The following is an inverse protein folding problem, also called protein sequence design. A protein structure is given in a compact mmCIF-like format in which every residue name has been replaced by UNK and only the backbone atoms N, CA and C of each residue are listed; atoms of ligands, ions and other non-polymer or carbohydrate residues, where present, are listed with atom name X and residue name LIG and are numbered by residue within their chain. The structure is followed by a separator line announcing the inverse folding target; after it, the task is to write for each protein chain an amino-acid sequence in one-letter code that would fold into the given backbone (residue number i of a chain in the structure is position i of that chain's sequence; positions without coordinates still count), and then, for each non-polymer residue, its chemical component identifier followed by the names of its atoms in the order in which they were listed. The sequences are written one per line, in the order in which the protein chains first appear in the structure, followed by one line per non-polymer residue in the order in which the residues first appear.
data_IF_297998458901
#
_entry.id   IF_297998458901
#
_cell.length_a   1.000
_cell.length_b   1.000
_cell.length_c   1.000
_cell.angle_alpha   90.00
_cell.angle_beta   90.00
_cell.angle_gamma   90.00
#
_symmetry.space_group_name_H-M   'P 1'
#
loop_
_entity.id
_entity.type
_entity.pdbx_description
1 polymer ?
#
# COMPACT_ATOMS: atom_id res chain seq x y z
N UNK A 1 -26.83 -12.75 -0.14
CA UNK A 1 -25.93 -13.79 0.51
C UNK A 1 -24.53 -12.62 -0.37
N UNK A 2 -24.07 -12.23 0.02
CA UNK A 2 -22.83 -11.25 -0.62
C UNK A 2 -21.96 -12.73 -1.08
N UNK A 3 -21.38 -12.38 -2.12
CA UNK A 3 -20.18 -13.09 -2.71
C UNK A 3 -18.90 -12.53 -2.11
N UNK A 4 -18.45 -13.30 -1.00
CA UNK A 4 -16.78 -13.16 -0.08
C UNK A 4 -16.09 -13.73 -1.28
N UNK A 5 -14.90 -12.29 -1.67
CA UNK A 5 -13.82 -12.58 -2.07
C UNK A 5 -13.19 -13.75 -1.84
N UNK A 6 -12.70 -14.57 -2.92
CA UNK A 6 -12.14 -16.28 -2.64
C UNK A 6 -10.79 -15.66 -3.49
N UNK A 7 -10.42 -14.65 -4.17
CA UNK A 7 -8.58 -14.45 -4.23
C UNK A 7 -8.17 -13.52 -3.86
N UNK A 8 -6.86 -12.82 -3.52
CA UNK A 8 -6.30 -12.30 -3.34
C UNK A 8 -6.87 -10.58 -3.94
N UNK A 9 -6.39 -10.86 -5.16
CA UNK A 9 -6.86 -10.01 -6.07
C UNK A 9 -8.78 -9.24 -6.51
N UNK A 10 -9.04 -10.26 -5.62
CA UNK A 10 -10.86 -9.97 -5.68
C UNK A 10 -11.09 -8.43 -4.79
N UNK A 11 -9.97 -8.46 -3.58
CA UNK A 11 -9.39 -7.08 -2.55
C UNK A 11 -9.28 -5.92 -2.87
N UNK A 12 -10.10 -4.63 -3.27
CA UNK A 12 -9.88 -3.20 -3.52
C UNK A 12 -8.38 -2.96 -2.89
N UNK A 13 -7.44 -2.75 -3.53
CA UNK A 13 -6.61 -2.40 -2.77
C UNK A 13 -6.47 -0.27 -2.46
N UNK A 14 -6.73 -0.41 -1.33
CA UNK A 14 -7.17 1.28 -0.42
C UNK A 14 -5.52 2.11 -0.34
N UNK A 15 -5.74 3.04 -1.58
CA UNK A 15 -5.03 4.15 -1.48
C UNK A 15 -5.15 5.07 -0.50
N UNK A 16 -4.03 5.06 -0.05
CA UNK A 16 -3.38 5.67 2.02
C UNK A 16 -2.07 6.33 1.90
N UNK A 17 -1.78 7.63 2.46
CA UNK A 17 -0.62 7.78 3.07
C UNK A 17 -0.02 7.25 4.07
N UNK A 18 1.56 6.71 3.57
CA UNK A 18 2.11 5.93 4.52
C UNK A 18 2.60 6.65 6.24
N UNK A 19 1.56 7.80 6.60
CA UNK A 19 1.70 7.95 7.70
C UNK A 19 0.66 7.23 8.23
N UNK A 20 -0.24 7.37 7.65
CA UNK A 20 -1.86 6.62 8.47
C UNK A 20 -1.51 5.27 8.76
N UNK A 21 -0.92 4.17 7.86
CA UNK A 21 -0.53 3.08 8.25
C UNK A 21 0.20 2.49 9.78
N UNK A 22 0.72 3.84 10.52
CA UNK A 22 0.95 3.85 11.75
C UNK A 22 -0.36 3.58 12.44
N UNK A 23 -0.97 3.94 12.23
CA UNK A 23 -2.71 4.43 12.68
C UNK A 23 -3.23 2.80 12.81
N UNK A 24 -2.45 2.08 11.84
CA UNK A 24 -3.57 0.83 11.53
C UNK A 24 -3.83 -0.39 12.61
N UNK A 25 -4.58 -0.80 13.38
CA UNK A 25 -4.94 -2.00 14.00
C UNK A 25 -4.93 -3.20 13.40
N UNK A 26 -3.71 -3.88 13.91
CA UNK A 26 -4.31 -5.78 13.10
C UNK A 26 -5.67 -6.06 13.79
N UNK A 27 -6.44 -6.78 12.71
CA UNK A 27 -7.49 -7.38 13.11
C UNK A 27 -7.21 -8.79 12.85
N UNK A 28 -7.47 -10.10 14.24
CA UNK A 28 -6.39 -11.21 14.33
C UNK A 28 -7.53 -12.21 14.44
N UNK A 29 -8.87 -12.25 13.86
CA UNK A 29 -10.16 -12.95 13.20
C UNK A 29 -11.04 -12.17 12.53
N UNK A 30 -10.13 -12.17 11.49
CA UNK A 30 -11.04 -11.52 9.95
C UNK A 30 -12.01 -12.77 9.57
N UNK A 31 -13.56 -12.11 9.69
CA UNK A 31 -14.13 -13.07 8.98
C UNK A 31 -13.86 -12.91 7.63
N UNK A 32 -13.36 -12.42 6.82
CA UNK A 32 -13.11 -12.06 5.52
C UNK A 32 -11.66 -12.51 5.12
N UNK A 33 -11.19 -13.85 4.45
CA UNK A 33 -10.26 -13.73 3.69
C UNK A 33 -9.21 -14.73 4.12
N UNK A 34 -9.22 -16.31 3.57
CA UNK A 34 -7.81 -16.85 4.41
C UNK A 34 -6.76 -16.22 3.73
N UNK A 35 -5.68 -15.83 4.69
CA UNK A 35 -4.50 -15.57 3.89
C UNK A 35 -4.04 -14.04 3.58
N UNK A 36 -4.62 -13.28 4.50
CA UNK A 36 -4.73 -11.74 4.13
C UNK A 36 -4.36 -11.12 5.59
N UNK A 37 -3.15 -10.47 5.88
CA UNK A 37 -3.19 -9.53 7.30
C UNK A 37 -4.24 -8.09 6.84
N UNK A 38 -5.49 -8.29 7.30
CA UNK A 38 -6.75 -7.73 7.54
C UNK A 38 -6.31 -6.31 8.80
N UNK A 39 -6.26 -5.15 8.33
CA UNK A 39 -6.16 -3.91 9.05
C UNK A 39 -7.35 -2.86 8.75
N UNK A 40 -7.68 -2.04 10.31
CA UNK A 40 -8.90 -0.95 10.41
C UNK A 40 -7.82 0.35 10.66
N UNK A 41 -8.17 1.22 10.08
CA UNK A 41 -7.62 2.50 10.51
C UNK A 41 -9.09 3.41 10.76
N UNK A 42 -8.71 4.15 12.14
CA UNK A 42 -10.22 4.82 12.79
C UNK A 42 -11.60 4.35 12.62
N UNK A 43 -11.10 2.79 13.17
CA UNK A 43 -12.35 1.68 13.40
C UNK A 43 -13.48 1.85 12.62
N UNK A 44 -13.28 2.73 11.04
CA UNK A 44 -14.32 2.45 9.71
C UNK A 44 -13.64 1.59 8.91
N UNK A 45 -12.24 1.81 8.80
CA UNK A 45 -11.82 1.54 7.11
C UNK A 45 -11.16 0.63 7.20
N UNK A 46 -11.60 -0.63 6.91
CA UNK A 46 -11.07 -1.82 6.88
C UNK A 46 -10.39 -2.20 5.21
N UNK A 47 -8.92 -3.25 5.25
CA UNK A 47 -7.72 -3.25 4.35
C UNK A 47 -7.32 -4.36 4.49
N UNK A 48 -7.12 -5.01 3.53
CA UNK A 48 -5.60 -5.89 3.31
C UNK A 48 -4.56 -5.69 2.46
N UNK A 49 -5.15 -5.27 1.42
CA UNK A 49 -4.28 -4.85 0.05
C UNK A 49 -4.31 -3.00 0.03
N UNK A 50 -3.41 -2.43 -0.25
CA UNK A 50 -2.56 -1.14 -0.24
C UNK A 50 -2.37 -0.57 -1.66
N UNK A 51 -2.52 0.65 -1.40
CA UNK A 51 -1.86 1.41 -2.82
C UNK A 51 -1.17 2.86 -2.24
N UNK A 52 -0.01 2.73 -2.45
CA UNK A 52 0.74 3.73 -2.04
C UNK A 52 1.92 4.32 -3.16
N UNK A 53 2.34 5.16 -3.03
CA UNK A 53 3.46 5.78 -4.01
C UNK A 53 4.47 7.15 -3.18
N UNK A 54 5.80 6.77 -3.62
CA UNK A 54 6.36 7.38 -3.14
C UNK A 54 7.78 7.79 -3.92
N UNK A 55 8.83 8.43 -3.61
CA UNK A 55 10.54 8.12 -3.93
C UNK A 55 10.95 6.84 -3.03
N UNK A 56 11.83 6.15 -3.78
CA UNK A 56 12.54 5.23 -3.57
C UNK A 56 14.06 5.81 -2.50
N UNK A 57 13.68 5.68 -1.52
CA UNK A 57 14.80 6.53 -0.79
C UNK A 57 16.32 5.53 -0.59
N UNK A 58 16.03 4.13 -0.51
CA UNK A 58 17.06 3.12 -0.21
C UNK A 58 16.59 1.94 -1.24
N UNK A 59 17.73 1.12 -1.47
CA UNK A 59 17.44 -0.18 -1.96
C UNK A 59 18.92 -1.22 -1.17
N UNK A 60 17.70 -2.56 -0.66
CA UNK A 60 18.68 -3.37 0.11
C UNK A 60 19.64 -4.18 -0.76
N UNK A 61 20.84 -4.40 -0.35
CA UNK A 61 22.06 -4.78 -1.51
C UNK A 61 21.31 -6.31 -1.83
N UNK A 62 20.38 -6.73 -1.27
CA UNK A 62 19.86 -8.17 -2.03
C UNK A 62 19.17 -7.81 -3.19
N UNK A 63 18.70 -6.99 -3.36
CA UNK A 63 17.56 -5.94 -4.57
C UNK A 63 16.41 -6.91 -3.49
N UNK A 64 15.40 -7.06 -2.82
CA UNK A 64 15.07 -8.13 -2.00
C UNK A 64 13.39 -7.29 -1.78
N UNK A 65 14.14 -6.08 -1.51
CA UNK A 65 13.13 -4.48 -1.01
C UNK A 65 13.96 -3.90 -1.01
N UNK A 66 12.85 -2.50 -0.65
CA UNK A 66 13.47 -1.11 -0.67
C UNK A 66 12.67 -0.02 0.44
N UNK A 67 13.08 0.79 0.74
CA UNK A 67 12.37 2.13 1.47
C UNK A 67 11.56 3.03 0.43
N UNK A 68 10.66 3.39 0.57
CA UNK A 68 9.58 4.32 -0.28
C UNK A 68 9.23 5.54 0.92
N UNK A 69 9.33 6.66 0.23
CA UNK A 69 8.75 7.71 1.17
C UNK A 69 7.99 8.77 0.39
N UNK A 70 6.66 8.43 0.52
CA UNK A 70 5.49 9.66 0.17
C UNK A 70 5.82 10.89 0.98
N UNK A 71 6.50 11.75 1.56
CA UNK A 71 6.43 12.70 2.27
C UNK A 71 5.98 13.21 3.17
N UNK A 72 5.25 12.05 4.31
CA UNK A 72 4.72 12.28 5.41
C UNK A 72 5.34 11.08 5.90
N UNK A 73 5.98 10.13 5.56
CA UNK A 73 6.66 8.79 5.93
C UNK A 73 7.40 7.78 5.36
N UNK A 74 7.79 6.97 6.03
CA UNK A 74 8.51 5.66 5.12
C UNK A 74 7.98 4.53 5.29
N UNK A 75 7.70 3.86 4.45
CA UNK A 75 7.45 2.24 4.14
C UNK A 75 8.37 1.54 3.70
N UNK A 76 8.47 0.37 4.39
CA UNK A 76 9.65 -0.76 3.83
C UNK A 76 9.29 -1.42 3.15
N UNK A 77 9.24 -1.88 1.70
CA UNK A 77 8.65 -2.77 0.66
C UNK A 77 9.59 -4.42 0.17
N UNK A 78 8.82 -5.23 0.58
CA UNK A 78 9.26 -6.39 0.37
C UNK A 78 9.09 -6.57 -1.23
N UNK A 79 10.18 -7.34 -2.11
CA UNK A 79 9.51 -7.79 -3.18
C UNK A 79 9.96 -9.11 -3.30
N UNK A 80 10.18 -9.92 -2.81
CA UNK A 80 10.38 -11.39 -2.84
C UNK A 80 9.75 -11.83 -4.03
N UNK A 81 8.55 -11.54 -3.56
CA UNK A 81 7.71 -12.22 -4.88
C UNK A 81 6.83 -11.58 -5.82
N UNK A 82 7.59 -10.20 -6.22
CA UNK A 82 7.21 -9.38 -7.07
C UNK A 82 7.19 -10.59 -8.69
N UNK A 83 6.12 -10.42 -9.98
CA UNK A 83 6.05 -11.22 -10.69
C UNK A 83 7.23 -10.68 -11.89
N UNK A 84 7.63 -11.28 -12.89
CA UNK A 84 8.57 -10.94 -13.40
C UNK A 84 8.25 -9.98 -14.34
N UNK A 85 8.67 -9.08 -14.90
CA UNK A 85 8.17 -7.76 -15.34
C UNK A 85 8.05 -6.61 -14.88
N UNK A 86 7.39 -6.54 -13.26
CA UNK A 86 8.38 -5.52 -12.43
C UNK A 86 8.82 -4.38 -12.38
N UNK A 87 8.89 -2.97 -12.75
CA UNK A 87 10.23 -2.65 -12.58
C UNK A 87 11.21 -2.68 -11.56
N UNK A 88 12.72 -2.63 -11.58
CA UNK A 88 13.58 -2.79 -10.54
C UNK A 88 13.95 -1.70 -9.61
N UNK A 89 13.89 -1.28 -8.41
CA UNK A 89 13.38 -0.63 -7.34
C UNK A 89 15.02 0.17 -8.07
N UNK A 90 14.96 1.48 -7.90
CA UNK A 90 15.94 2.15 -8.03
C UNK A 90 16.16 3.39 -7.25
N UNK A 91 17.46 3.96 -7.16
CA UNK A 91 17.20 5.14 -5.99
C UNK A 91 16.51 6.19 -6.45
N UNK A 92 16.22 7.22 -6.04
CA UNK A 92 15.34 8.24 -6.57
C UNK A 92 14.18 8.66 -7.41
N UNK A 93 13.95 7.14 -7.84
CA UNK A 93 12.81 7.15 -8.34
C UNK A 93 11.65 7.29 -7.83
N UNK A 94 10.11 7.93 -9.07
CA UNK A 94 8.84 7.93 -7.82
C UNK A 94 8.30 6.58 -8.59
N UNK A 95 7.52 5.89 -7.47
CA UNK A 95 7.26 4.30 -7.49
C UNK A 95 6.09 4.25 -6.91
N UNK A 96 5.28 4.01 -7.47
CA UNK A 96 3.52 3.32 -7.12
C UNK A 96 3.57 1.55 -6.79
N UNK A 97 3.16 1.45 -5.52
CA UNK A 97 3.20 -0.15 -4.74
C UNK A 97 1.80 -0.47 -4.66
N UNK A 98 1.22 -1.40 -5.35
CA UNK A 98 0.33 -2.23 -4.75
C UNK A 98 0.72 -3.21 -3.73
N UNK A 99 0.09 -3.69 -2.67
CA UNK A 99 1.07 -4.26 -1.93
C UNK A 99 -0.01 -5.24 -0.64
N UNK A 100 0.19 -6.15 0.23
CA UNK A 100 -0.25 -6.10 1.15
C UNK A 100 0.65 -6.01 2.48
N UNK A 101 -0.23 -5.26 3.61
CA UNK A 101 0.22 -4.87 4.99
C UNK A 101 0.53 -5.59 5.52
N UNK A 102 2.22 -6.15 5.82
CA UNK A 102 2.31 -7.07 6.84
C UNK A 102 2.67 -7.04 8.24
N UNK A 103 2.90 -5.77 8.48
CA UNK A 103 3.79 -4.97 10.03
C UNK A 103 3.63 -3.52 9.61
N UNK A 104 3.71 -3.05 10.91
CA UNK A 104 3.36 -1.39 11.22
C UNK A 104 4.91 -0.70 11.82
N UNK A 105 5.85 -1.65 12.85
CA UNK A 105 6.70 -1.23 13.27
C UNK A 105 7.92 -1.87 12.81
N UNK A 106 9.45 -1.31 12.61
CA UNK A 106 9.14 0.19 13.45
C UNK A 106 8.87 0.79 12.48
N UNK A 107 8.22 0.73 10.74
CA UNK A 107 7.76 1.29 9.83
C UNK A 107 6.92 0.25 9.14
N UNK A 108 6.04 0.57 8.60
CA UNK A 108 5.02 0.09 7.68
C UNK A 108 5.97 -1.24 6.90
N UNK A 109 5.44 -2.32 6.98
CA UNK A 109 6.14 -3.11 5.79
C UNK A 109 5.18 -3.94 4.91
N UNK A 110 5.49 -3.83 3.97
CA UNK A 110 4.66 -4.10 1.99
C UNK A 110 5.22 -4.79 1.90
N UNK A 111 4.41 -6.03 1.52
CA UNK A 111 4.74 -6.95 0.82
C UNK A 111 4.14 -7.12 -0.79
N UNK A 112 4.92 -6.58 -1.80
CA UNK A 112 4.33 -5.97 -2.82
C UNK A 112 4.06 -6.92 -3.84
N UNK A 113 2.68 -6.99 -4.37
CA UNK A 113 2.30 -7.86 -5.23
C UNK A 113 2.30 -6.80 -7.31
N UNK A 114 2.43 -5.60 -7.02
CA UNK A 114 2.62 -4.88 -8.06
C UNK A 114 3.36 -3.46 -7.79
N UNK A 115 4.60 -3.15 -8.83
CA UNK A 115 5.01 -2.35 -8.91
C UNK A 115 5.38 -1.55 -9.74
N UNK A 116 5.09 -0.27 -9.86
CA UNK A 116 5.11 0.74 -11.42
C UNK A 116 6.07 2.13 -11.35
N UNK A 117 6.75 2.31 -11.92
CA UNK A 117 7.84 3.80 -12.18
C UNK A 117 6.83 4.40 -12.70
N UNK A 118 6.96 5.77 -12.38
CA UNK A 118 5.68 6.93 -12.64
C UNK A 118 6.73 8.01 -12.50
N UNK A 119 8.00 7.99 -12.70
CA UNK A 119 9.16 8.79 -12.82
C UNK A 119 8.91 9.86 -13.86
N UNK A 120 8.38 9.41 -15.49
CA UNK A 120 8.05 9.93 -15.87
C UNK A 120 6.73 10.68 -16.35
N UNK A 121 5.80 10.25 -15.12
CA UNK A 121 4.38 11.05 -15.04
C UNK A 121 4.80 12.67 -14.06
N UNK A 122 5.24 13.48 -14.69
CA UNK A 122 5.83 14.96 -13.40
C UNK A 122 4.57 15.24 -12.89
N UNK A 123 3.42 14.59 -12.88
CA UNK A 123 1.88 15.02 -11.90
C UNK A 123 1.37 14.41 -11.07
N UNK A 124 2.06 12.89 -11.60
CA UNK A 124 2.30 11.72 -10.38
C UNK A 124 2.22 11.81 -8.80
N UNK A 125 3.13 12.77 -8.33
CA UNK A 125 3.59 13.12 -7.08
C UNK A 125 2.20 14.08 -6.04
N UNK A 126 2.27 15.30 -7.39
CA UNK A 126 1.42 16.22 -6.81
C UNK A 126 0.58 15.88 -6.63
N UNK A 127 -0.15 14.57 -7.86
CA UNK A 127 -1.81 14.31 -7.48
C UNK A 127 -1.91 13.48 -6.63
N UNK A 128 -1.07 12.72 -6.01
CA UNK A 128 -1.30 11.71 -5.18
C UNK A 128 -1.67 11.85 -3.92
N UNK A 129 -1.41 13.29 -3.03
CA UNK A 129 -2.06 13.24 -1.91
C UNK A 129 -3.98 13.76 -2.31
N UNK A 130 -4.17 14.35 -3.55
CA UNK A 130 -5.28 14.83 -3.80
C UNK A 130 -6.61 13.29 -4.07
N UNK A 131 -5.42 12.21 -4.85
CA UNK A 131 -6.15 11.13 -4.75
C UNK A 131 -6.65 10.42 -3.73
N UNK A 132 -5.68 10.24 -2.67
CA UNK A 132 -6.12 9.45 -1.31
C UNK A 132 -7.02 10.30 -0.96
N UNK A 133 -6.66 11.85 -0.42
CA UNK A 133 -8.06 12.07 -0.02
C UNK A 133 -9.62 12.25 -1.04
N UNK A 134 -9.34 12.36 -2.22
CA UNK A 134 -11.04 12.07 -2.79
C UNK A 134 -11.38 11.07 -2.33
N UNK A 135 -10.38 9.77 -2.57
CA UNK A 135 -11.12 8.44 -2.08
C UNK A 135 -11.49 8.45 -0.93
N UNK A 136 -10.87 9.11 0.09
CA UNK A 136 -11.56 8.93 1.63
C UNK A 136 -12.61 9.55 2.07
N UNK A 137 -12.62 10.82 1.37
CA UNK A 137 -13.99 11.47 1.17
C UNK A 137 -15.15 10.60 1.02
N UNK A 138 -14.79 9.94 -0.29
CA UNK A 138 -16.14 9.79 -0.94
C UNK A 138 -16.48 8.01 -0.07
N UNK A 139 -15.62 7.68 0.74
CA UNK A 139 -15.73 6.45 1.39
C UNK A 139 -15.97 6.68 2.77
N UNK A 140 -15.87 8.05 3.49
CA UNK A 140 -16.56 8.56 4.28
C UNK A 140 -18.22 8.94 4.71
N UNK A 141 -18.45 9.54 2.90
CA UNK A 141 -19.54 10.03 2.53
C UNK A 141 -21.09 8.83 2.12
N UNK A 142 -20.35 7.76 2.12
CA UNK A 142 -21.07 6.30 1.76
C UNK A 142 -21.51 5.94 2.81
N UNK A 143 -21.36 5.91 3.76
CA UNK A 143 -21.42 5.77 5.42
C UNK A 143 -22.92 6.16 6.12
N UNK A 144 -23.06 7.74 5.29
CA UNK A 144 -24.33 8.38 6.08
C UNK A 144 -25.71 7.69 5.20
#
# INVERSE_FOLDING_TARGET
MEDMPTCRLDVPARKVMIEKLSRAKRIINPTVIVDLCTWKINDEQIYSIIWIQGRVTNVHESGSGFFLDDGTSVAEVDCSNLPAGCPKPELDIYMMVVGELLDIQPHPLVKAIKTQDLSDQSQAQAIWPLEVQDLEKFLTSQQQ
#
